data_IF_887305823772
#
_entry.id   IF_887305823772
#
_cell.length_a   1.000
_cell.length_b   1.000
_cell.length_c   1.000
_cell.angle_alpha   90.00
_cell.angle_beta   90.00
_cell.angle_gamma   90.00
#
_symmetry.space_group_name_H-M   'P 1'
#
loop_
_entity.id
_entity.type
_entity.pdbx_description
1 polymer ?
#
# COMPACT_ATOMS: atom_id res chain seq x y z
N UNK A 1 6.11 18.98 -12.30
CA UNK A 1 6.03 17.25 -11.96
C UNK A 1 5.32 16.40 -13.10
N UNK A 2 5.62 15.59 -13.90
CA UNK A 2 4.96 14.93 -14.38
C UNK A 2 4.32 13.60 -14.19
N UNK A 3 3.48 13.22 -15.03
CA UNK A 3 2.54 12.04 -14.40
C UNK A 3 2.86 11.10 -14.06
N UNK A 4 3.77 10.36 -14.63
CA UNK A 4 4.82 9.55 -14.03
C UNK A 4 5.62 9.59 -12.37
N UNK A 5 5.83 10.90 -12.46
CA UNK A 5 6.64 11.35 -10.91
C UNK A 5 5.52 11.37 -10.02
N UNK A 6 4.37 11.81 -10.68
CA UNK A 6 2.75 12.12 -9.71
C UNK A 6 2.34 11.19 -9.24
N UNK A 7 2.37 9.78 -10.15
CA UNK A 7 2.24 8.13 -9.75
C UNK A 7 3.06 7.46 -8.89
N UNK A 8 3.99 7.74 -9.48
CA UNK A 8 5.59 7.21 -8.51
C UNK A 8 4.90 7.45 -7.03
N UNK A 9 4.79 8.84 -6.78
CA UNK A 9 4.75 9.62 -5.72
C UNK A 9 3.43 8.91 -4.92
N UNK A 10 2.26 8.52 -6.06
CA UNK A 10 1.04 7.66 -4.93
C UNK A 10 1.53 6.08 -4.55
N UNK A 11 2.44 5.83 -4.98
CA UNK A 11 2.91 4.25 -5.16
C UNK A 11 3.41 3.99 -3.77
N UNK A 12 4.59 4.99 -3.43
CA UNK A 12 5.62 5.46 -2.38
C UNK A 12 4.44 5.55 -1.27
N UNK A 13 3.42 6.14 -1.81
CA UNK A 13 2.32 6.94 -0.32
C UNK A 13 1.50 5.06 0.04
N UNK A 14 1.17 4.75 -0.67
CA UNK A 14 0.35 3.53 -0.55
C UNK A 14 1.05 2.60 -0.41
N UNK A 15 2.68 2.58 -0.56
CA UNK A 15 3.00 0.98 0.24
C UNK A 15 3.44 1.83 2.01
N UNK A 16 3.67 3.20 2.19
CA UNK A 16 4.32 3.84 3.54
C UNK A 16 2.70 3.17 4.41
N UNK A 17 1.68 3.11 3.69
CA UNK A 17 0.51 3.32 4.67
C UNK A 17 0.29 1.94 4.43
N UNK A 18 0.51 0.90 3.76
CA UNK A 18 0.12 -0.38 4.34
C UNK A 18 1.63 -1.07 4.73
N UNK A 19 2.31 -0.11 5.17
CA UNK A 19 3.26 -0.46 6.68
C UNK A 19 2.88 0.17 7.51
N UNK A 20 2.33 0.93 7.74
CA UNK A 20 1.64 1.83 8.82
C UNK A 20 0.57 0.89 9.10
N UNK A 21 -0.38 0.32 8.64
CA UNK A 21 -1.76 -0.72 8.73
C UNK A 21 -0.66 -1.67 9.40
N UNK A 22 -0.04 -2.37 8.97
CA UNK A 22 0.59 -3.59 9.44
C UNK A 22 1.07 -3.44 11.12
N UNK A 23 1.90 -2.18 11.14
CA UNK A 23 1.80 -1.58 12.45
C UNK A 23 0.81 -1.40 13.60
N UNK A 24 -0.15 -1.11 13.52
CA UNK A 24 -1.37 -1.01 13.83
C UNK A 24 -1.86 -2.33 13.81
N UNK A 25 -1.74 -2.91 13.06
CA UNK A 25 -2.62 -4.63 13.41
C UNK A 25 -1.44 -5.39 14.42
N UNK A 26 -0.35 -5.42 14.42
CA UNK A 26 0.47 -5.82 15.23
C UNK A 26 0.32 -5.74 16.84
N UNK A 27 0.15 -4.24 16.78
CA UNK A 27 -0.12 -3.67 18.38
C UNK A 27 -1.45 -4.44 18.61
N UNK A 28 -3.04 -4.35 17.99
CA UNK A 28 -3.93 -4.82 18.42
C UNK A 28 -3.74 -6.37 18.28
N UNK A 29 -3.07 -6.90 17.51
CA UNK A 29 -2.94 -8.03 17.82
C UNK A 29 -2.23 -8.92 19.30
N UNK A 30 -1.32 -7.86 19.36
CA UNK A 30 -0.90 -7.67 20.71
C UNK A 30 -1.45 -7.47 22.08
N UNK A 31 -2.67 -6.59 22.21
CA UNK A 31 -3.35 -6.06 22.60
C UNK A 31 -4.72 -7.87 22.98
N UNK A 32 -4.73 -8.44 22.21
CA UNK A 32 -6.04 -9.94 22.12
C UNK A 32 -6.84 -8.95 21.38
N UNK A 33 -7.00 -8.45 20.16
CA UNK A 33 -8.38 -7.75 19.89
C UNK A 33 -8.55 -8.35 18.59
N UNK A 34 -8.42 -9.55 17.90
CA UNK A 34 -8.12 -10.21 16.73
C UNK A 34 -8.78 -9.91 15.48
N UNK A 35 -9.83 -8.77 15.99
CA UNK A 35 -11.26 -8.74 15.10
C UNK A 35 -10.03 -7.45 14.31
N UNK A 36 -9.92 -6.22 15.16
CA UNK A 36 -9.53 -4.85 14.89
C UNK A 36 -8.03 -5.67 14.41
N UNK A 37 -7.15 -6.48 14.77
CA UNK A 37 -5.85 -7.07 13.72
C UNK A 37 -5.84 -6.97 12.16
N UNK A 38 -7.02 -8.28 12.42
CA UNK A 38 -7.71 -8.68 10.90
C UNK A 38 -7.82 -7.74 10.23
N UNK A 39 -8.52 -6.61 10.65
CA UNK A 39 -9.10 -5.30 10.41
C UNK A 39 -7.77 -4.46 9.28
N UNK A 40 -7.34 -4.43 10.07
CA UNK A 40 -6.04 -3.75 10.05
C UNK A 40 -4.65 -3.85 8.98
N UNK A 41 -4.93 -5.55 8.76
CA UNK A 41 -4.04 -6.17 8.13
C UNK A 41 -4.80 -6.51 6.89
N UNK A 42 -5.68 -6.48 6.63
CA UNK A 42 -6.61 -5.99 4.99
C UNK A 42 -6.63 -5.22 4.63
N UNK A 43 -6.67 -3.94 5.56
CA UNK A 43 -6.14 -2.83 4.82
C UNK A 43 -5.21 -2.57 4.62
N UNK A 44 -3.93 -3.24 5.45
CA UNK A 44 -2.36 -3.01 4.49
C UNK A 44 -2.38 -3.78 3.26
N UNK A 45 -3.41 -4.71 3.00
CA UNK A 45 -3.36 -6.10 1.72
C UNK A 45 -3.64 -4.54 0.51
N UNK A 46 -4.63 -4.30 0.52
CA UNK A 46 -5.59 -3.56 -0.41
C UNK A 46 -4.67 -1.94 -0.81
N UNK A 47 -3.65 -1.47 0.15
CA UNK A 47 -2.96 -0.20 -0.10
C UNK A 47 -2.00 -1.20 -0.77
N UNK A 48 -1.55 -2.42 -0.46
CA UNK A 48 -0.31 -2.93 -1.29
C UNK A 48 -0.56 -3.37 -2.70
N UNK A 49 -2.28 -3.38 -2.80
CA UNK A 49 -2.48 -4.36 -4.24
C UNK A 49 -3.01 -2.83 -5.19
N UNK A 50 -3.19 -1.79 -4.59
CA UNK A 50 -3.18 -0.17 -5.33
C UNK A 50 -1.88 -0.16 -5.74
N UNK A 51 -1.06 -0.27 -4.91
CA UNK A 51 0.19 0.24 -5.27
C UNK A 51 1.30 -0.84 -6.85
N UNK A 52 0.44 -1.81 -6.42
CA UNK A 52 0.98 -3.13 -7.52
C UNK A 52 -0.06 -2.51 -8.61
N UNK A 53 -1.77 -1.92 -8.74
CA UNK A 53 -1.86 -1.57 -9.75
C UNK A 53 -1.48 -0.37 -10.36
N UNK A 54 -1.39 0.94 -9.77
CA UNK A 54 -0.49 1.73 -10.26
C UNK A 54 0.80 1.31 -11.20
N UNK A 55 1.50 0.55 -10.74
CA UNK A 55 2.47 0.03 -11.20
C UNK A 55 2.41 -0.73 -12.43
N UNK A 56 1.61 -1.70 -12.58
CA UNK A 56 0.82 -1.85 -13.38
C UNK A 56 0.46 -0.91 -14.61
N UNK A 57 -0.06 -0.06 -14.47
CA UNK A 57 -1.04 0.88 -15.44
C UNK A 57 0.83 1.46 -16.00
N UNK A 58 1.01 2.10 -14.80
CA UNK A 58 2.58 2.32 -15.24
C UNK A 58 3.60 1.97 -16.82
N UNK A 59 3.51 0.46 -16.19
CA UNK A 59 4.34 -0.50 -17.15
C UNK A 59 3.63 -0.85 -18.36
N UNK A 60 2.79 -0.29 -18.45
CA UNK A 60 1.47 -0.91 -19.53
C UNK A 60 1.73 0.62 -20.43
N UNK A 61 2.10 1.48 -19.89
CA UNK A 61 2.06 2.57 -20.81
C UNK A 61 3.69 2.94 -21.00
N UNK A 62 4.57 2.42 -20.60
CA UNK A 62 5.85 2.35 -20.72
C UNK A 62 6.60 3.46 -20.08
N UNK A 63 6.03 4.04 -18.44
CA UNK A 63 6.52 4.88 -18.49
C UNK A 63 7.35 4.88 -17.40
N UNK A 64 7.72 3.50 -16.83
CA UNK A 64 8.56 3.31 -15.99
C UNK A 64 9.66 1.98 -16.32
N UNK A 65 10.54 1.52 -16.26
CA UNK A 65 11.35 0.65 -16.83
C UNK A 65 11.74 0.12 -15.16
N UNK A 66 11.53 -1.30 -15.51
CA UNK A 66 12.03 -2.46 -13.77
C UNK A 66 13.12 -3.29 -14.71
#
# INVERSE_FOLDING_TARGET
MSFAEELNGHIANEYAASQQYVAIAVYYDQETLPQLAAHFYRQAVEERNHAHMIIQYLLDLSLIHI
#
